data_IF_312645677451
#
_entry.id   IF_312645677451
#
_cell.length_a   1.000
_cell.length_b   1.000
_cell.length_c   1.000
_cell.angle_alpha   90.00
_cell.angle_beta   90.00
_cell.angle_gamma   90.00
#
_symmetry.space_group_name_H-M   'P 1'
#
loop_
_entity.id
_entity.type
_entity.pdbx_description
1 polymer ?
#
# COMPACT_ATOMS: atom_id res chain seq x y z
N UNK A 1 -0.99 -2.07 -39.54
CA UNK A 1 -1.30 -1.75 -38.26
C UNK A 1 -2.14 -2.30 -37.71
N UNK A 2 -2.06 -2.90 -36.81
CA UNK A 2 -2.94 -2.92 -35.70
C UNK A 2 -1.40 -2.62 -34.27
N UNK A 3 -1.77 -2.12 -33.54
CA UNK A 3 -1.29 -1.53 -32.23
C UNK A 3 -1.15 -2.52 -31.06
N UNK A 4 0.30 -3.36 -30.74
CA UNK A 4 0.34 -3.90 -30.23
C UNK A 4 -0.57 -3.84 -28.98
N UNK A 5 -1.62 -4.89 -28.26
CA UNK A 5 -2.17 -4.88 -27.09
C UNK A 5 -1.36 -4.60 -26.18
N UNK A 6 -1.28 -3.34 -25.27
CA UNK A 6 -0.35 -3.44 -23.75
C UNK A 6 -0.75 -4.51 -23.35
N UNK A 7 -0.39 -5.10 -22.62
CA UNK A 7 -0.50 -6.07 -21.72
C UNK A 7 -1.47 -5.59 -20.50
N UNK A 8 -2.48 -5.90 -20.79
CA UNK A 8 -3.46 -6.00 -19.34
C UNK A 8 -2.51 -6.28 -18.32
N UNK A 9 -1.40 -6.05 -17.61
CA UNK A 9 -1.46 -5.89 -16.43
C UNK A 9 -2.73 -6.97 -15.29
N UNK A 10 -2.26 -7.82 -14.64
CA UNK A 10 -3.16 -8.21 -13.93
C UNK A 10 -4.22 -7.57 -13.22
N UNK A 11 -5.52 -7.10 -13.45
CA UNK A 11 -5.98 -6.01 -13.44
C UNK A 11 -5.92 -6.18 -11.65
N UNK A 12 -5.25 -4.90 -11.17
CA UNK A 12 -5.27 -4.89 -9.58
C UNK A 12 -3.44 -4.57 -9.32
N UNK A 13 -2.74 -5.13 -9.95
CA UNK A 13 -1.12 -4.93 -9.81
C UNK A 13 -0.27 -3.60 -10.85
N UNK A 14 -0.32 -2.79 -10.67
CA UNK A 14 0.18 -1.52 -11.41
C UNK A 14 1.76 -1.42 -11.43
N UNK A 15 2.53 -0.28 -12.03
CA UNK A 15 3.95 0.08 -11.76
C UNK A 15 4.23 0.70 -10.46
N UNK A 16 3.25 1.74 -10.06
CA UNK A 16 3.37 2.03 -8.84
C UNK A 16 2.90 1.28 -7.77
N UNK A 17 2.46 0.21 -7.87
CA UNK A 17 2.61 -0.93 -6.72
C UNK A 17 3.97 -1.44 -6.66
N UNK A 18 4.07 -2.17 -7.99
CA UNK A 18 5.76 -2.54 -7.65
C UNK A 18 7.04 -1.59 -7.27
N UNK A 19 6.89 -0.64 -7.31
CA UNK A 19 7.73 0.65 -7.03
C UNK A 19 7.82 0.76 -5.16
N UNK A 20 6.55 1.07 -5.26
CA UNK A 20 6.08 1.01 -2.95
C UNK A 20 6.89 -0.19 -2.86
N UNK A 21 6.46 -1.74 -3.13
CA UNK A 21 7.28 -2.74 -2.86
C UNK A 21 8.70 -2.72 -2.67
N UNK A 22 8.93 -2.10 -3.93
CA UNK A 22 10.54 -2.10 -4.18
C UNK A 22 11.06 -0.93 -3.41
N UNK A 23 10.17 -0.23 -2.57
CA UNK A 23 10.96 1.00 -1.61
C UNK A 23 11.21 2.02 -2.35
N UNK A 24 10.86 2.35 -3.71
CA UNK A 24 10.89 3.54 -4.50
C UNK A 24 10.06 3.92 -4.99
N UNK A 25 8.98 4.65 -4.14
CA UNK A 25 8.06 5.69 -4.14
C UNK A 25 7.85 6.34 -5.26
N UNK A 26 6.99 6.36 -6.54
CA UNK A 26 6.66 7.37 -7.11
C UNK A 26 6.96 8.60 -7.33
N UNK A 27 7.53 9.75 -8.26
CA UNK A 27 7.44 11.21 -8.17
C UNK A 27 6.19 11.85 -7.92
N UNK A 28 5.76 12.34 -7.32
CA UNK A 28 5.01 13.39 -6.65
C UNK A 28 3.66 11.87 -5.90
N UNK A 29 4.59 11.19 -5.07
CA UNK A 29 4.03 10.37 -3.81
C UNK A 29 4.08 11.10 -2.31
N UNK A 30 3.05 11.22 -2.08
CA UNK A 30 2.86 12.65 -0.82
C UNK A 30 3.16 11.62 0.32
N UNK A 31 4.00 11.35 1.60
CA UNK A 31 4.17 10.61 2.45
C UNK A 31 3.13 10.82 3.56
N UNK A 32 2.47 10.03 3.74
CA UNK A 32 1.56 10.08 5.07
C UNK A 32 2.13 9.78 6.71
N UNK A 33 1.71 10.86 7.95
CA UNK A 33 2.28 10.31 9.14
C UNK A 33 1.56 9.13 9.27
N UNK A 34 1.77 7.90 10.07
CA UNK A 34 1.38 7.24 10.41
C UNK A 34 1.55 7.07 12.12
N UNK A 35 0.60 7.17 12.83
CA UNK A 35 0.54 6.72 13.73
C UNK A 35 0.21 5.78 14.71
N UNK A 36 0.97 4.90 15.16
CA UNK A 36 0.69 3.88 15.85
C UNK A 36 2.36 2.96 16.21
N UNK A 37 1.95 1.56 16.46
CA UNK A 37 3.04 0.96 16.74
C UNK A 37 3.23 -0.29 15.84
N UNK A 38 3.40 0.18 15.01
CA UNK A 38 3.90 -0.73 13.48
C UNK A 38 4.52 -0.55 12.66
N UNK A 39 5.83 -1.32 12.22
CA UNK A 39 6.59 -0.85 11.28
C UNK A 39 5.94 -0.89 9.65
N UNK A 40 5.30 0.51 9.34
CA UNK A 40 4.50 1.09 8.02
C UNK A 40 4.79 2.17 7.93
N UNK A 41 4.58 2.29 6.93
CA UNK A 41 5.19 3.37 6.41
C UNK A 41 3.75 4.09 4.74
N UNK A 42 3.09 5.12 5.10
CA UNK A 42 1.94 5.11 4.51
C UNK A 42 2.55 6.13 3.34
N UNK A 43 1.90 6.56 1.43
CA UNK A 43 1.58 7.67 1.09
C UNK A 43 0.22 8.05 0.11
N UNK A 44 -0.06 8.80 -0.35
CA UNK A 44 -1.05 9.20 -1.14
C UNK A 44 -0.25 9.49 -2.60
N UNK A 45 -1.17 8.61 -3.50
CA UNK A 45 -0.22 9.19 -4.95
C UNK A 45 -1.87 8.35 -5.55
N UNK A 46 -2.07 9.55 -6.91
CA UNK A 46 -3.26 9.46 -7.52
C UNK A 46 -4.43 9.36 -6.67
N UNK A 47 -4.68 10.17 -5.36
CA UNK A 47 -6.17 9.91 -5.02
C UNK A 47 -6.23 8.70 -4.19
N UNK A 48 -5.24 7.81 -4.11
CA UNK A 48 -4.94 6.30 -3.32
C UNK A 48 -4.04 6.06 -2.63
N UNK A 49 -4.34 5.72 -1.65
CA UNK A 49 -3.81 5.98 -0.24
C UNK A 49 -2.83 4.21 -0.48
N UNK A 50 -1.45 3.90 -0.51
CA UNK A 50 -0.72 2.92 -0.22
C UNK A 50 0.35 2.67 0.89
N UNK A 51 -0.37 1.62 1.83
CA UNK A 51 0.18 0.97 2.73
C UNK A 51 1.38 0.30 2.26
N UNK A 52 2.49 0.26 3.00
CA UNK A 52 3.71 -0.79 3.34
C UNK A 52 4.17 -0.88 4.50
N UNK A 53 4.55 -2.05 4.69
CA UNK A 53 4.81 -2.60 6.09
C UNK A 53 5.08 -4.23 6.33
N UNK A 54 5.40 -4.70 7.38
CA UNK A 54 5.97 -5.93 7.55
C UNK A 54 4.85 -6.14 8.73
N UNK A 55 3.62 -6.24 8.05
CA UNK A 55 2.30 -6.58 9.21
C UNK A 55 1.33 -7.18 7.80
N UNK A 56 -0.02 -7.48 8.49
CA UNK A 56 -0.82 -7.94 8.03
C UNK A 56 -2.20 -6.92 7.68
N UNK A 57 -2.53 -6.06 7.36
CA UNK A 57 -3.74 -5.85 6.85
C UNK A 57 -5.01 -6.68 7.02
N UNK A 58 -6.06 -5.76 8.25
CA UNK A 58 -7.39 -6.17 8.73
C UNK A 58 -8.67 -5.75 7.65
N UNK A 59 -8.24 -4.16 8.17
CA UNK A 59 -8.99 -3.42 7.85
C UNK A 59 -8.70 -2.57 7.46
N UNK A 60 -9.04 -1.07 6.20
CA UNK A 60 -10.19 -2.06 5.47
C UNK A 60 -9.36 -2.63 4.20
N UNK A 61 -10.82 -3.38 3.45
CA UNK A 61 -10.29 -3.40 2.35
C UNK A 61 -9.65 -3.09 1.23
N UNK A 62 -8.24 -3.80 1.00
CA UNK A 62 -7.55 -3.55 -0.08
C UNK A 62 -8.33 -3.32 -1.33
N UNK A 63 -8.01 -2.76 -2.55
CA UNK A 63 -8.06 -2.19 -4.22
C UNK A 63 -7.21 -3.81 -4.42
N UNK A 64 -5.85 -3.33 -4.39
CA UNK A 64 -4.66 -4.49 -4.96
C UNK A 64 -3.95 -4.60 -3.43
N UNK A 65 -3.26 -5.71 -3.81
CA UNK A 65 -1.80 -6.07 -2.98
C UNK A 65 -0.51 -6.31 -4.00
N UNK A 66 0.61 -6.28 -3.19
CA UNK A 66 1.72 -6.78 -3.85
C UNK A 66 2.77 -6.59 -2.73
N UNK A 67 3.74 -7.99 -2.80
CA UNK A 67 4.84 -8.41 -2.20
C UNK A 67 5.81 -8.62 -2.89
N UNK A 68 6.72 -8.56 -1.58
CA UNK A 68 8.76 -8.01 -2.20
C UNK A 68 8.95 -8.05 -0.68
N UNK A 69 9.99 -9.76 -0.95
CA UNK A 69 10.31 -10.10 0.41
C UNK A 69 9.43 -10.31 1.38
N UNK A 70 9.98 -9.50 2.38
CA UNK A 70 9.25 -9.82 3.90
C UNK A 70 8.18 -8.43 3.65
N UNK A 71 8.05 -7.94 2.98
CA UNK A 71 7.70 -6.32 2.58
C UNK A 71 5.94 -6.54 1.81
N UNK A 72 4.95 -6.23 2.30
CA UNK A 72 3.50 -6.37 1.57
C UNK A 72 3.50 -4.49 1.39
N UNK A 73 2.39 -4.75 0.19
CA UNK A 73 1.52 -3.23 -0.14
C UNK A 73 0.76 -3.53 -0.37
N UNK A 74 -0.49 -2.41 0.36
CA UNK A 74 -2.11 -2.90 -0.15
C UNK A 74 -2.62 -1.42 -0.51
N UNK A 75 -2.86 -1.36 -1.63
CA UNK A 75 -3.74 0.20 -2.32
C UNK A 75 -5.13 -0.12 -1.69
N UNK A 76 -5.23 1.34 -1.00
CA UNK A 76 -6.59 1.83 0.18
C UNK A 76 -7.08 2.74 -0.90
N UNK A 77 -8.72 2.91 -0.55
CA UNK A 77 -9.27 3.89 -0.73
C UNK A 77 -8.89 5.02 0.71
N UNK A 78 -8.55 6.20 0.15
CA UNK A 78 -8.20 7.26 1.35
C UNK A 78 -8.87 6.73 2.62
N UNK A 79 -8.04 6.79 3.61
CA UNK A 79 -8.83 6.72 5.15
C UNK A 79 -8.33 7.17 6.27
N UNK A 80 -8.87 7.62 7.44
CA UNK A 80 -8.18 8.32 8.50
C UNK A 80 -7.01 6.65 9.12
N UNK A 81 -7.86 5.65 9.40
CA UNK A 81 -7.97 4.36 10.25
C UNK A 81 -7.49 3.55 8.90
N UNK A 82 -6.48 2.58 10.11
CA UNK A 82 -6.12 1.15 9.52
C UNK A 82 -6.25 0.16 10.67
N UNK A 83 -6.16 -1.30 10.64
CA UNK A 83 -6.08 -2.17 11.34
C UNK A 83 -5.32 -2.84 10.78
N UNK A 84 -4.34 -2.96 11.28
CA UNK A 84 -3.27 -4.17 10.91
C UNK A 84 -3.03 -5.31 12.20
N UNK A 85 -2.50 -6.51 11.70
CA UNK A 85 -1.86 -7.30 12.41
C UNK A 85 -0.48 -7.50 12.44
N UNK A 86 0.14 -7.97 13.33
CA UNK A 86 1.51 -7.73 13.31
C UNK A 86 2.20 -9.27 13.55
N UNK A 87 3.15 -9.33 13.13
CA UNK A 87 3.81 -10.98 13.42
C UNK A 87 4.01 -11.62 14.91
N UNK A 88 3.82 -10.92 15.46
CA UNK A 88 3.50 -11.62 17.17
C UNK A 88 1.81 -11.93 17.10
N UNK A 89 0.88 -11.29 15.81
CA UNK A 89 -0.39 -11.64 16.15
C UNK A 89 -1.09 -10.90 17.07
N UNK A 90 -0.23 -9.60 17.27
CA UNK A 90 -1.49 -7.86 17.62
C UNK A 90 -1.82 -7.57 16.85
N UNK A 91 -2.91 -7.17 17.09
CA UNK A 91 -4.03 -6.21 16.27
C UNK A 91 -2.93 -4.28 17.01
N UNK A 92 -2.92 -3.90 15.86
CA UNK A 92 -2.79 -2.67 15.93
C UNK A 92 -3.28 -1.38 15.13
N UNK A 93 -4.01 -0.90 15.86
CA UNK A 93 -5.22 0.61 14.95
C UNK A 93 -3.92 1.46 14.69
N UNK A 94 -3.90 2.09 13.17
CA UNK A 94 -2.94 3.01 12.72
C UNK A 94 -3.89 3.93 12.28
N UNK A 95 -3.29 5.39 13.19
CA UNK A 95 -4.30 6.38 12.56
C UNK A 95 -3.52 7.56 11.47
N UNK A 96 -3.61 7.68 10.29
CA UNK A 96 -3.01 8.71 9.24
C UNK A 96 -3.20 9.73 8.97
N UNK A 97 -2.52 11.06 9.58
CA UNK A 97 -2.17 12.44 9.50
C UNK A 97 -2.18 12.93 7.98
N UNK A 98 -3.26 13.07 7.58
CA UNK A 98 -3.13 13.64 5.82
C UNK A 98 -2.58 15.41 5.97
#
# INVERSE_FOLDING_TARGET
MPLAGVPKSPAGIDGSLIAFAAGTPPAGAHRIRVAGDGDVQAWLFRDRLYLRGRVTLINPVHEATADRDDVHVWRLTPTARVLVAREDGAEVALTLAY
#
